data_IF_712186488835
#
_entry.id   IF_712186488835
#
_cell.length_a   1.000
_cell.length_b   1.000
_cell.length_c   1.000
_cell.angle_alpha   90.00
_cell.angle_beta   90.00
_cell.angle_gamma   90.00
#
_symmetry.space_group_name_H-M   'P 1'
#
loop_
_entity.id
_entity.type
_entity.pdbx_description
1 polymer ?
#
# COMPACT_ATOMS: atom_id res chain seq x y z
N UNK A 1 22.79 -0.97 -8.35
CA UNK A 1 23.38 -2.15 -6.86
C UNK A 1 21.81 -2.40 -6.43
N UNK A 2 21.55 -3.70 -6.02
CA UNK A 2 20.07 -3.86 -5.55
C UNK A 2 20.02 -3.45 -4.29
N UNK A 3 18.89 -2.68 -3.83
CA UNK A 3 18.81 -2.74 -2.59
C UNK A 3 17.78 -3.41 -1.76
N UNK A 4 17.47 -3.93 -0.53
CA UNK A 4 16.36 -4.82 0.04
C UNK A 4 16.28 -3.65 1.60
N UNK A 5 14.93 -3.45 1.35
CA UNK A 5 14.47 -2.83 2.06
C UNK A 5 13.68 -3.81 3.09
N UNK A 6 13.66 -4.05 4.54
CA UNK A 6 13.23 -4.73 5.44
C UNK A 6 11.88 -3.77 5.99
N UNK A 7 10.59 -4.08 5.75
CA UNK A 7 9.60 -4.28 6.84
C UNK A 7 9.44 -4.64 7.86
N UNK A 8 9.11 -4.02 8.67
CA UNK A 8 9.05 -4.44 10.40
C UNK A 8 7.90 -4.50 10.90
N UNK A 9 7.26 -5.08 10.96
CA UNK A 9 5.97 -5.12 11.86
C UNK A 9 6.07 -5.14 13.83
N UNK A 10 6.39 -3.97 14.45
CA UNK A 10 7.08 -4.14 15.60
C UNK A 10 6.18 -5.36 16.29
N UNK A 11 5.15 -5.40 16.85
CA UNK A 11 4.83 -7.00 17.71
C UNK A 11 5.52 -7.95 17.34
N UNK A 12 6.34 -8.33 16.04
CA UNK A 12 6.85 -9.31 15.46
C UNK A 12 8.15 -9.55 15.96
N UNK A 13 8.76 -8.52 16.57
CA UNK A 13 10.25 -8.19 17.12
C UNK A 13 9.97 -8.14 18.53
N UNK A 14 10.66 -9.47 19.00
CA UNK A 14 11.16 -9.62 20.34
C UNK A 14 12.39 -9.30 20.90
N UNK A 15 12.92 -8.65 20.29
CA UNK A 15 14.47 -8.09 20.52
C UNK A 15 14.16 -5.95 20.89
N UNK A 16 15.62 -5.68 21.09
CA UNK A 16 15.80 -4.44 21.55
C UNK A 16 15.99 -3.92 19.86
N UNK A 17 15.77 -2.75 19.92
CA UNK A 17 15.86 -1.88 18.16
C UNK A 17 17.69 -2.29 17.63
N UNK A 18 18.35 -1.87 19.08
CA UNK A 18 20.11 -2.17 18.64
C UNK A 18 19.86 -3.16 18.52
N UNK A 19 19.57 -4.75 19.13
CA UNK A 19 19.98 -6.09 18.62
C UNK A 19 19.59 -6.47 17.05
N UNK A 20 18.63 -5.76 16.93
CA UNK A 20 17.44 -5.82 15.50
C UNK A 20 18.58 -5.58 14.30
N UNK A 21 18.93 -3.98 14.85
CA UNK A 21 19.96 -3.42 13.93
C UNK A 21 21.35 -4.69 13.64
N UNK A 22 21.41 -4.63 14.77
CA UNK A 22 22.73 -5.46 14.82
C UNK A 22 22.67 -6.40 14.01
N UNK A 23 22.09 -7.24 14.53
CA UNK A 23 21.71 -8.75 13.21
C UNK A 23 21.21 -8.56 11.90
N UNK A 24 20.76 -7.83 11.68
CA UNK A 24 20.24 -7.53 10.16
C UNK A 24 20.68 -6.22 9.20
N UNK A 25 21.53 -5.57 9.65
CA UNK A 25 22.44 -4.69 9.28
C UNK A 25 23.06 -5.44 8.07
N UNK A 26 23.61 -6.58 8.01
CA UNK A 26 23.76 -7.06 7.05
C UNK A 26 23.91 -7.69 5.69
N UNK A 27 22.26 -7.78 5.62
CA UNK A 27 21.65 -8.05 5.03
C UNK A 27 20.76 -7.48 5.07
N UNK A 28 20.14 -5.86 4.86
CA UNK A 28 19.24 -5.14 4.78
C UNK A 28 20.37 -3.67 4.36
N UNK A 29 19.48 -3.31 2.83
CA UNK A 29 19.94 -1.70 2.67
C UNK A 29 19.65 -0.59 3.77
N UNK A 30 17.98 -1.12 4.00
CA UNK A 30 17.28 0.02 3.88
C UNK A 30 16.22 -0.92 5.48
N UNK A 31 15.45 -0.08 6.34
CA UNK A 31 14.39 -0.29 7.05
C UNK A 31 12.98 -0.01 6.74
N UNK A 32 12.45 -0.23 7.49
CA UNK A 32 10.10 -0.07 7.07
C UNK A 32 9.96 -0.37 8.37
N UNK A 33 9.08 0.07 8.75
CA UNK A 33 8.46 0.30 10.09
C UNK A 33 6.95 0.40 9.72
N UNK A 34 6.08 -0.71 10.32
CA UNK A 34 4.78 -0.66 10.43
C UNK A 34 4.33 1.05 11.26
N UNK A 35 3.59 1.96 10.57
CA UNK A 35 3.69 3.33 11.27
C UNK A 35 2.29 3.44 11.52
N UNK A 36 1.58 2.78 10.60
CA UNK A 36 -0.29 2.66 11.17
C UNK A 36 -0.63 1.51 10.33
N UNK A 37 -1.42 0.39 11.27
CA UNK A 37 -1.71 -0.71 10.85
C UNK A 37 -3.40 -0.55 10.59
N UNK A 38 -3.59 -2.02 10.21
CA UNK A 38 -5.21 -1.78 9.34
C UNK A 38 -6.18 -1.56 10.45
N UNK A 39 -5.71 -1.85 12.06
CA UNK A 39 -6.83 -1.84 12.90
C UNK A 39 -7.23 -0.05 13.06
N UNK A 40 -6.32 0.98 11.97
CA UNK A 40 -6.55 2.27 12.11
C UNK A 40 -5.16 2.61 13.58
N UNK A 41 -4.80 1.84 14.27
CA UNK A 41 -3.76 2.37 15.15
C UNK A 41 -2.58 2.40 14.83
N UNK A 42 -1.97 4.06 15.69
CA UNK A 42 -0.70 4.01 14.97
C UNK A 42 1.02 3.55 15.75
N UNK A 43 1.48 3.73 15.97
CA UNK A 43 2.67 3.26 16.86
C UNK A 43 3.44 4.09 17.18
N UNK A 44 3.23 5.69 17.11
CA UNK A 44 4.17 6.67 17.44
C UNK A 44 2.80 7.71 18.20
N UNK A 45 3.73 8.93 18.83
CA UNK A 45 2.45 9.72 19.36
C UNK A 45 1.72 10.62 18.14
N UNK A 46 0.70 10.18 18.25
CA UNK A 46 -0.49 11.10 17.51
C UNK A 46 -1.27 11.69 17.95
N UNK A 47 -1.98 13.03 17.36
CA UNK A 47 -2.90 14.23 17.90
C UNK A 47 -4.12 13.18 16.97
N UNK A 48 -4.24 12.79 16.33
CA UNK A 48 -5.05 12.40 14.64
C UNK A 48 -5.94 10.67 15.03
N UNK A 49 -4.69 10.14 15.23
CA UNK A 49 -5.44 8.42 15.22
C UNK A 49 -5.07 7.71 16.98
N UNK A 50 -5.78 6.64 17.49
CA UNK A 50 -5.35 6.08 18.64
C UNK A 50 -4.06 5.30 18.42
N UNK A 51 -3.20 5.84 19.19
CA UNK A 51 -1.85 5.02 19.70
C UNK A 51 -1.83 3.64 20.12
N UNK A 52 -1.14 2.96 19.67
CA UNK A 52 -0.98 1.59 20.35
C UNK A 52 0.69 1.86 21.07
N UNK A 53 0.01 2.25 22.12
CA UNK A 53 1.64 2.76 23.61
C UNK A 53 2.22 1.36 23.48
N UNK A 54 1.66 0.00 23.39
CA UNK A 54 2.82 -1.16 23.57
C UNK A 54 4.34 -0.68 22.59
N UNK A 55 4.17 -0.18 21.63
CA UNK A 55 5.13 -0.54 20.57
C UNK A 55 5.69 0.77 19.78
N UNK A 56 4.98 1.95 20.96
CA UNK A 56 5.29 3.48 20.46
C UNK A 56 7.25 3.39 20.24
N UNK A 57 7.36 2.85 21.81
CA UNK A 57 9.25 3.30 21.90
C UNK A 57 10.46 2.75 21.26
N UNK A 58 9.30 0.76 20.29
CA UNK A 58 10.24 0.31 19.62
C UNK A 58 10.34 1.21 18.12
N UNK A 59 9.35 1.89 17.99
CA UNK A 59 9.62 2.52 16.91
C UNK A 59 10.29 3.84 16.55
N UNK A 60 10.21 4.46 17.79
CA UNK A 60 11.19 5.85 18.27
C UNK A 60 13.03 5.32 18.42
N UNK A 61 12.75 4.13 19.08
CA UNK A 61 14.28 3.96 18.82
C UNK A 61 15.13 3.69 17.78
N UNK A 62 14.02 2.65 16.91
CA UNK A 62 14.25 2.19 15.48
C UNK A 62 14.60 3.28 14.59
N UNK A 63 13.64 4.58 14.89
CA UNK A 63 14.12 5.92 13.72
C UNK A 63 15.12 6.32 14.15
N UNK A 64 15.42 6.34 15.90
CA UNK A 64 16.39 7.63 15.94
C UNK A 64 17.76 6.58 15.56
N UNK A 65 17.62 5.35 15.88
CA UNK A 65 19.24 4.11 15.42
C UNK A 65 19.22 4.61 14.16
N UNK A 66 18.40 4.33 13.25
CA UNK A 66 18.63 3.81 12.06
C UNK A 66 19.40 5.55 11.17
N UNK A 67 18.80 6.82 11.77
CA UNK A 67 19.08 7.76 11.67
C UNK A 67 20.39 8.47 11.83
N UNK A 68 20.82 7.91 13.15
CA UNK A 68 22.30 8.00 13.27
C UNK A 68 23.20 6.94 13.09
N UNK A 69 22.86 5.94 12.15
CA UNK A 69 23.58 5.10 11.56
C UNK A 69 23.43 5.27 10.14
N UNK A 70 22.95 6.26 9.50
CA UNK A 70 22.25 6.56 8.14
C UNK A 70 22.22 5.62 7.00
N UNK A 71 21.14 4.61 8.17
CA UNK A 71 20.12 3.67 7.04
C UNK A 71 18.99 4.03 6.63
N UNK A 72 18.88 4.43 5.47
CA UNK A 72 17.56 4.52 4.65
C UNK A 72 15.89 4.37 5.44
N UNK A 73 15.75 4.72 6.02
CA UNK A 73 14.43 4.35 6.76
C UNK A 73 12.78 4.79 5.82
N UNK A 74 11.98 3.91 6.15
CA UNK A 74 10.67 4.22 5.57
C UNK A 74 9.81 3.55 6.71
N UNK A 75 8.60 4.52 6.76
CA UNK A 75 7.21 3.97 7.42
C UNK A 75 6.35 3.14 6.93
N UNK A 76 5.86 2.71 7.21
CA UNK A 76 4.30 2.16 6.33
C UNK A 76 3.10 2.29 6.87
N UNK A 77 1.84 2.74 6.06
CA UNK A 77 0.35 3.18 6.36
C UNK A 77 -0.37 2.01 5.50
N UNK A 78 -1.19 1.32 6.09
CA UNK A 78 -1.98 1.04 6.09
C UNK A 78 -3.52 1.98 5.40
N UNK A 79 -4.06 2.14 4.24
CA UNK A 79 -4.70 3.90 3.86
C UNK A 79 -5.90 3.32 3.95
N UNK A 80 -6.62 2.73 2.90
CA UNK A 80 -8.42 2.40 2.89
C UNK A 80 -8.65 1.22 4.02
N UNK A 81 -7.98 0.28 4.72
CA UNK A 81 -8.14 -0.51 5.56
C UNK A 81 -7.76 0.11 6.54
N UNK A 82 -9.22 1.22 7.81
CA UNK A 82 -9.18 1.32 9.05
C UNK A 82 -10.20 1.03 9.71
N UNK A 83 -9.77 0.15 10.67
CA UNK A 83 -10.84 0.03 11.77
C UNK A 83 -11.47 0.92 12.66
N UNK A 84 -10.78 1.98 12.69
CA UNK A 84 -11.07 2.82 13.77
C UNK A 84 -11.63 3.75 13.05
N UNK A 85 -11.51 4.42 12.06
CA UNK A 85 -12.07 5.25 11.63
C UNK A 85 -13.41 4.70 10.81
N UNK A 86 -13.56 3.51 10.43
CA UNK A 86 -14.39 2.81 9.96
C UNK A 86 -15.53 2.48 11.08
N UNK A 87 -15.17 2.78 12.41
CA UNK A 87 -16.49 2.68 13.09
C UNK A 87 -18.04 3.89 13.03
N UNK A 88 -17.36 4.62 12.17
CA UNK A 88 -18.85 5.18 11.30
C UNK A 88 -18.91 4.52 10.10
N UNK A 89 -20.11 4.07 10.08
CA UNK A 89 -20.88 2.95 9.13
C UNK A 89 -21.15 3.79 7.64
N UNK A 90 -21.10 5.31 8.03
CA UNK A 90 -21.17 5.91 6.97
C UNK A 90 -19.97 5.73 5.50
N UNK A 91 -19.00 5.63 6.47
CA UNK A 91 -17.42 5.51 5.36
C UNK A 91 -17.50 4.20 4.71
N UNK A 92 -17.91 3.21 5.17
CA UNK A 92 -17.82 2.06 4.88
C UNK A 92 -17.76 2.13 3.13
N UNK A 93 -16.54 0.94 2.39
CA UNK A 93 -17.08 0.49 1.60
C UNK A 93 -18.31 -0.66 1.14
N UNK A 94 -19.54 -0.64 0.08
CA UNK A 94 -20.74 -0.83 0.14
C UNK A 94 -20.61 -1.44 -1.44
N UNK A 95 -20.85 -2.67 -1.09
CA UNK A 95 -21.35 -4.06 -2.75
C UNK A 95 -22.25 -3.44 -3.32
N UNK A 96 -22.53 -3.69 -4.53
CA UNK A 96 -23.70 -3.24 -5.30
C UNK A 96 -25.04 -4.03 -4.72
N UNK A 97 -24.79 -4.82 -4.00
CA UNK A 97 -25.79 -5.59 -3.10
C UNK A 97 -25.97 -5.34 -1.75
N UNK A 98 -25.54 -3.93 -1.71
CA UNK A 98 -25.63 -3.03 -0.25
C UNK A 98 -25.02 -3.56 1.00
N UNK A 99 -24.57 -4.90 0.67
CA UNK A 99 -23.12 -4.80 1.56
C UNK A 99 -21.88 -4.50 2.14
N UNK A 100 -22.16 -4.09 3.66
CA UNK A 100 -20.54 -3.38 3.87
C UNK A 100 -19.93 -3.91 4.07
N UNK A 101 -18.13 -3.47 4.40
CA UNK A 101 -17.25 -4.06 4.41
C UNK A 101 -16.78 -3.20 5.61
N UNK A 102 -16.73 -3.73 6.64
CA UNK A 102 -16.77 -3.37 7.85
C UNK A 102 -15.67 -2.43 8.40
N UNK A 103 -14.34 -2.38 7.86
CA UNK A 103 -13.24 -2.08 7.82
C UNK A 103 -12.44 -1.57 6.79
N UNK A 104 -13.14 -1.44 5.35
CA UNK A 104 -12.31 -0.76 4.25
C UNK A 104 -13.49 0.25 4.13
N UNK A 105 -12.66 1.79 4.21
CA UNK A 105 -12.79 2.88 3.70
C UNK A 105 -13.17 3.27 2.38
N UNK A 106 -14.54 3.96 2.05
CA UNK A 106 -14.94 4.12 0.59
C UNK A 106 -13.71 5.29 -0.44
N UNK A 107 -13.04 5.10 -1.11
CA UNK A 107 -12.14 5.76 -1.83
C UNK A 107 -12.39 6.75 -2.00
N UNK A 108 -13.57 7.38 -2.06
CA UNK A 108 -14.49 8.30 -2.67
C UNK A 108 -14.97 9.26 -1.36
N UNK A 109 -14.39 9.82 -0.25
CA UNK A 109 -14.07 10.28 1.17
C UNK A 109 -13.56 11.59 1.47
N UNK A 110 -13.24 12.57 1.08
CA UNK A 110 -12.59 13.45 1.36
C UNK A 110 -11.76 13.08 2.84
N UNK A 111 -13.28 13.14 3.65
CA UNK A 111 -12.72 13.53 5.33
C UNK A 111 -11.57 12.44 5.59
N UNK A 112 -11.71 11.52 4.88
CA UNK A 112 -10.49 10.35 4.90
C UNK A 112 -9.00 11.04 4.37
N UNK A 113 -9.17 11.28 3.53
CA UNK A 113 -8.06 11.85 2.27
C UNK A 113 -7.25 12.95 3.71
N UNK A 114 -8.45 13.49 4.25
CA UNK A 114 -7.87 14.83 5.26
C UNK A 114 -7.23 14.31 6.19
N UNK A 115 -8.07 13.16 6.91
CA UNK A 115 -7.41 12.04 8.21
C UNK A 115 -5.94 11.66 8.10
N UNK A 116 -5.93 11.05 6.39
CA UNK A 116 -4.38 10.21 6.02
C UNK A 116 -3.44 11.61 5.92
N UNK A 117 -3.48 12.34 5.19
CA UNK A 117 -2.69 14.03 4.95
C UNK A 117 -2.52 13.92 6.48
N UNK A 118 -3.04 14.07 7.46
CA UNK A 118 -2.36 14.49 8.68
C UNK A 118 -1.70 13.37 9.04
N UNK A 119 -1.85 12.15 9.19
CA UNK A 119 -0.85 10.73 9.77
C UNK A 119 0.05 11.66 8.59
N UNK A 120 -0.01 11.53 7.65
CA UNK A 120 1.50 11.89 6.57
C UNK A 120 2.35 12.91 7.24
N UNK A 121 1.81 14.17 7.82
CA UNK A 121 2.44 15.20 8.68
C UNK A 121 3.24 14.56 9.70
N UNK A 122 2.33 13.74 10.37
CA UNK A 122 2.82 13.17 11.61
C UNK A 122 4.30 12.41 11.82
N UNK A 123 3.92 11.14 10.56
CA UNK A 123 5.12 10.79 10.15
C UNK A 123 6.20 11.38 9.67
N UNK A 124 5.97 12.25 8.58
CA UNK A 124 6.81 12.96 8.05
C UNK A 124 7.56 14.07 9.28
N UNK A 125 7.56 14.45 10.71
CA UNK A 125 7.91 14.95 11.46
C UNK A 125 8.97 13.76 11.82
N UNK A 126 9.34 12.38 11.85
CA UNK A 126 10.05 11.48 12.30
C UNK A 126 11.49 11.94 11.30
N UNK A 127 12.68 11.74 11.01
CA UNK A 127 13.62 11.28 10.43
C UNK A 127 13.75 10.14 9.46
N UNK A 128 12.89 9.93 8.78
CA UNK A 128 12.08 8.73 8.01
C UNK A 128 12.59 9.77 6.25
N UNK A 129 13.07 8.23 5.36
CA UNK A 129 13.27 9.11 4.21
C UNK A 129 11.79 8.70 3.20
N UNK A 130 10.61 7.85 3.66
CA UNK A 130 10.31 7.35 2.62
C UNK A 130 8.79 6.77 3.55
N UNK A 131 7.14 7.03 2.81
CA UNK A 131 6.19 6.51 3.33
C UNK A 131 5.87 5.30 2.77
N UNK A 132 5.58 3.93 3.04
CA UNK A 132 5.55 3.13 2.31
C UNK A 132 3.58 2.85 2.28
N UNK A 133 2.59 3.23 1.39
CA UNK A 133 1.71 3.30 1.10
C UNK A 133 1.20 2.00 0.92
N UNK A 134 -0.15 1.45 1.39
CA UNK A 134 -0.48 0.06 1.31
C UNK A 134 -2.31 0.35 1.41
N UNK A 135 -2.59 -0.69 0.15
CA UNK A 135 -4.57 -0.05 0.06
C UNK A 135 -4.57 0.73 -0.34
N UNK A 136 -4.22 1.68 -1.16
CA UNK A 136 -4.35 3.23 -1.89
C UNK A 136 -5.68 2.62 -2.67
N UNK A 137 -6.56 1.33 -3.13
CA UNK A 137 -7.19 1.62 -4.05
C UNK A 137 -8.67 1.43 -3.61
N UNK A 138 -9.41 0.96 -4.88
CA UNK A 138 -10.93 -0.21 -4.33
C UNK A 138 -10.66 -1.64 -4.24
N UNK A 139 -11.39 -2.14 -3.57
CA UNK A 139 -11.27 -3.52 -3.13
C UNK A 139 -11.00 -4.22 -4.58
N UNK A 140 -11.96 -4.35 -5.57
CA UNK A 140 -12.39 -4.65 -6.93
C UNK A 140 -13.15 -4.18 -7.68
N UNK A 141 -13.18 -4.26 -8.60
CA UNK A 141 -13.87 -3.35 -9.94
C UNK A 141 -15.22 -2.89 -9.29
N UNK A 142 -16.48 -3.90 -8.79
CA UNK A 142 -17.83 -3.77 -8.61
C UNK A 142 -17.62 -3.15 -6.93
N UNK A 143 -16.85 -2.35 -6.26
CA UNK A 143 -16.88 -1.84 -5.03
C UNK A 143 -16.33 0.31 -5.45
N UNK A 144 -16.73 1.21 -5.19
CA UNK A 144 -17.36 1.64 -3.72
C UNK A 144 -18.68 1.65 -4.50
N UNK A 145 -20.33 1.19 -4.23
CA UNK A 145 -21.48 1.28 -4.87
C UNK A 145 -22.09 2.12 -4.02
N UNK A 146 -21.78 2.65 -2.80
CA UNK A 146 -22.44 3.25 -1.31
C UNK A 146 -23.28 4.54 -2.05
N UNK A 147 -23.71 5.26 -1.57
CA UNK A 147 -24.93 6.68 -1.98
C UNK A 147 -24.58 7.60 -1.90
N UNK A 148 -23.19 7.84 -2.04
CA UNK A 148 -22.02 8.86 -2.37
C UNK A 148 -21.26 8.96 -3.63
N UNK A 149 -20.83 7.53 -3.90
CA UNK A 149 -20.31 7.01 -5.03
C UNK A 149 -21.88 6.79 -6.18
N UNK A 150 -22.56 6.29 -6.30
CA UNK A 150 -23.81 6.44 -6.80
C UNK A 150 -24.23 7.67 -7.05
N UNK A 151 -24.50 8.45 -6.08
CA UNK A 151 -24.60 10.10 -6.59
C UNK A 151 -23.78 10.70 -7.40
N UNK A 152 -22.34 10.64 -7.32
CA UNK A 152 -21.59 11.61 -7.96
C UNK A 152 -21.51 10.24 -9.19
N UNK A 153 -21.55 9.47 -9.59
CA UNK A 153 -20.85 8.74 -10.50
C UNK A 153 -22.87 8.79 -11.93
N UNK A 154 -23.52 8.73 -11.45
CA UNK A 154 -24.67 8.47 -11.93
C UNK A 154 -25.05 9.55 -13.08
N UNK A 155 -25.23 10.78 -13.32
CA UNK A 155 -24.59 11.74 -14.02
C UNK A 155 -24.18 11.60 -14.89
N UNK A 156 -22.78 10.76 -14.71
CA UNK A 156 -21.63 10.91 -15.87
C UNK A 156 -22.18 9.58 -17.18
N UNK A 157 -23.36 8.71 -16.43
CA UNK A 157 -24.20 7.97 -17.76
C UNK A 157 -25.61 8.01 -18.04
N UNK A 158 -26.13 9.30 -17.40
CA UNK A 158 -27.21 9.88 -17.94
C UNK A 158 -28.04 8.81 -17.05
N UNK A 159 -28.13 9.00 -15.64
CA UNK A 159 -28.59 8.18 -14.99
C UNK A 159 -29.25 8.51 -13.20
N UNK A 160 -30.53 8.24 -12.76
CA UNK A 160 -30.27 8.52 -11.47
C UNK A 160 -29.30 7.59 -10.74
N UNK A 161 -29.30 8.32 -9.52
CA UNK A 161 -28.71 7.70 -8.19
C UNK A 161 -28.99 6.15 -7.53
N UNK A 162 -30.48 6.57 -8.10
CA UNK A 162 -31.42 5.00 -7.14
C UNK A 162 -31.80 4.29 -8.20
N UNK A 163 -31.56 4.51 -9.61
CA UNK A 163 -31.59 3.56 -10.76
C UNK A 163 -30.15 2.96 -11.25
N UNK A 164 -29.21 3.56 -10.51
CA UNK A 164 -28.05 3.07 -11.13
C UNK A 164 -27.73 1.65 -10.82
N UNK A 165 -27.51 0.94 -11.10
CA UNK A 165 -27.11 -0.63 -10.63
C UNK A 165 -25.98 -1.36 -11.36
N UNK A 166 -25.07 -1.86 -10.78
CA UNK A 166 -23.36 -2.44 -11.39
C UNK A 166 -23.67 -3.01 -12.77
N UNK A 167 -24.83 -3.92 -12.76
CA UNK A 167 -25.26 -4.30 -14.22
C UNK A 167 -25.07 -3.75 -15.36
N UNK A 168 -26.44 -2.94 -14.89
CA UNK A 168 -26.36 -1.18 -15.91
C UNK A 168 -24.93 -0.84 -16.17
N UNK A 169 -23.96 -0.48 -15.44
CA UNK A 169 -22.79 -0.24 -15.58
C UNK A 169 -21.91 -0.93 -16.52
N UNK A 170 -21.76 -2.66 -16.11
CA UNK A 170 -21.32 -3.81 -16.92
C UNK A 170 -21.94 -3.83 -18.60
N UNK A 171 -23.05 -3.54 -18.59
CA UNK A 171 -23.99 -4.33 -19.75
C UNK A 171 -23.43 -2.80 -20.99
N UNK A 172 -22.80 -1.87 -20.38
CA UNK A 172 -22.08 -0.75 -21.41
C UNK A 172 -20.94 -0.61 -21.39
N UNK A 173 -20.19 -0.99 -22.30
CA UNK A 173 -18.64 -0.85 -22.25
C UNK A 173 -17.87 0.64 -22.19
N UNK A 174 -19.21 1.56 -22.98
CA UNK A 174 -18.61 2.64 -22.82
C UNK A 174 -19.31 3.35 -21.18
N UNK A 175 -20.23 2.89 -20.52
CA UNK A 175 -20.37 2.73 -19.13
C UNK A 175 -19.53 2.04 -18.19
N UNK A 176 -18.87 1.57 -18.44
CA UNK A 176 -17.90 0.51 -17.73
C UNK A 176 -16.46 1.54 -17.86
N UNK A 177 -15.98 1.97 -18.94
CA UNK A 177 -14.87 2.92 -19.04
C UNK A 177 -15.20 4.07 -18.53
N UNK A 178 -16.25 4.52 -18.28
CA UNK A 178 -16.08 5.90 -17.58
C UNK A 178 -16.29 5.12 -15.85
N UNK A 179 -16.65 4.16 -15.42
CA UNK A 179 -16.52 3.98 -14.30
C UNK A 179 -15.56 3.62 -13.77
N UNK A 180 -14.32 3.31 -14.71
CA UNK A 180 -13.24 2.62 -14.27
C UNK A 180 -12.55 4.24 -14.03
N UNK A 181 -12.33 5.03 -14.58
CA UNK A 181 -12.07 6.71 -15.03
C UNK A 181 -12.35 7.12 -13.92
N UNK A 182 -13.62 7.34 -13.36
CA UNK A 182 -14.34 8.54 -12.55
C UNK A 182 -13.37 7.54 -11.27
N UNK A 183 -13.42 6.03 -11.02
CA UNK A 183 -12.64 5.17 -9.67
C UNK A 183 -11.24 6.06 -9.62
N UNK A 184 -10.75 5.62 -10.99
CA UNK A 184 -8.69 6.26 -10.83
C UNK A 184 -8.99 7.41 -10.84
N UNK A 185 -9.89 8.39 -10.59
CA UNK A 185 -9.74 9.46 -10.41
C UNK A 185 -9.76 9.83 -9.45
N UNK A 186 -11.14 8.86 -8.38
CA UNK A 186 -10.41 9.36 -7.10
C UNK A 186 -9.47 8.74 -6.12
N UNK A 187 -8.72 7.82 -6.63
CA UNK A 187 -7.74 6.89 -6.18
C UNK A 187 -7.08 8.39 -6.44
N UNK A 188 -6.57 8.78 -7.48
CA UNK A 188 -5.39 9.90 -7.76
C UNK A 188 -5.89 11.35 -6.96
N UNK A 189 -6.92 11.84 -6.76
CA UNK A 189 -7.14 12.66 -5.61
C UNK A 189 -6.95 12.63 -4.83
N UNK A 190 -6.90 11.54 -4.02
CA UNK A 190 -6.61 10.58 -2.55
C UNK A 190 -5.09 10.97 -2.70
N UNK A 191 -4.59 10.71 -3.34
CA UNK A 191 -2.73 10.33 -3.42
C UNK A 191 -2.52 11.88 -3.62
N UNK A 192 -3.17 12.92 -4.33
CA UNK A 192 -2.66 13.99 -4.21
C UNK A 192 -2.83 14.64 -2.66
N UNK A 193 -3.68 14.52 -2.61
CA UNK A 193 -3.85 15.24 -0.75
C UNK A 193 -2.47 14.90 -0.03
N UNK A 194 -2.50 13.37 -0.03
CA UNK A 194 -1.52 12.81 0.85
C UNK A 194 0.33 13.05 0.36
N UNK A 195 0.50 13.81 -0.89
CA UNK A 195 2.03 13.97 -1.49
C UNK A 195 1.88 15.38 -1.24
N UNK A 196 0.45 16.05 -1.16
CA UNK A 196 1.12 17.63 -0.60
C UNK A 196 1.12 18.04 0.75
N UNK A 197 0.65 17.14 1.51
CA UNK A 197 0.81 16.78 3.16
C UNK A 197 2.25 16.49 3.66
N UNK A 198 3.25 15.51 2.81
CA UNK A 198 4.58 15.16 2.35
C UNK A 198 5.16 16.41 2.09
N UNK A 199 5.00 17.14 0.94
CA UNK A 199 5.62 18.47 0.35
C UNK A 199 5.15 19.56 1.83
N UNK A 200 4.85 19.97 2.27
CA UNK A 200 3.93 20.55 3.21
C UNK A 200 4.80 20.50 4.76
N UNK A 201 5.40 19.24 5.09
CA UNK A 201 5.78 19.08 6.10
C UNK A 201 7.53 18.90 5.43
N UNK A 202 8.02 18.68 4.56
CA UNK A 202 9.66 18.61 4.44
C UNK A 202 10.00 20.36 3.73
N UNK A 203 8.64 21.29 3.73
CA UNK A 203 9.15 22.42 4.13
C UNK A 203 9.25 22.77 5.05
N UNK A 204 8.88 22.53 6.35
CA UNK A 204 9.02 22.42 7.47
C UNK A 204 9.85 22.14 8.49
N UNK A 205 10.40 20.77 7.70
CA UNK A 205 11.66 20.72 8.50
C UNK A 205 12.90 20.65 7.86
N UNK A 206 12.44 21.08 6.57
CA UNK A 206 14.14 21.94 6.00
C UNK A 206 14.64 20.39 5.38
N UNK A 207 14.27 19.36 4.91
CA UNK A 207 14.74 18.32 4.46
C UNK A 207 16.20 18.20 3.10
N UNK A 208 16.73 17.66 3.30
CA UNK A 208 17.69 17.71 2.70
C UNK A 208 17.27 17.10 1.12
N UNK A 209 16.48 15.56 1.39
CA UNK A 209 15.89 14.89 0.61
C UNK A 209 14.25 15.01 0.73
N UNK A 210 13.57 14.85 0.03
CA UNK A 210 12.03 15.11 -0.15
C UNK A 210 11.62 14.07 0.12
N UNK A 211 10.77 13.93 1.47
CA UNK A 211 10.01 12.64 1.66
C UNK A 211 9.38 12.20 0.75
N UNK A 212 9.74 10.56 0.28
CA UNK A 212 9.11 9.57 -0.94
C UNK A 212 7.64 9.28 -0.27
N UNK A 213 6.69 9.51 -1.15
CA UNK A 213 5.74 8.31 -0.95
C UNK A 213 5.52 7.20 -2.24
N UNK A 214 5.29 5.99 -1.54
CA UNK A 214 5.40 4.80 -2.36
C UNK A 214 4.48 4.26 -2.41
N UNK A 215 3.45 3.85 -3.35
CA UNK A 215 2.23 3.42 -3.44
C UNK A 215 2.42 2.41 -4.14
N UNK A 216 1.45 0.91 -2.90
CA UNK A 216 1.09 -0.43 -3.23
C UNK A 216 0.35 -0.26 -4.19
N UNK A 217 0.89 -1.43 -5.55
CA UNK A 217 0.22 -1.81 -6.55
C UNK A 217 -0.19 -3.00 -6.92
N UNK A 218 -1.29 -3.34 -6.76
CA UNK A 218 -1.77 -4.58 -7.22
C UNK A 218 -1.59 -5.28 -8.74
N UNK A 219 -1.33 -5.80 -9.30
CA UNK A 219 -0.96 -6.37 -10.84
C UNK A 219 -2.38 -7.29 -10.94
N UNK A 220 -3.20 -7.23 -11.70
CA UNK A 220 -4.48 -7.90 -12.25
C UNK A 220 -3.38 -9.50 -13.05
N UNK A 221 -3.57 -10.50 -11.88
CA UNK A 221 -3.29 -11.58 -12.72
C UNK A 221 -3.58 -12.09 -14.45
N UNK A 222 -4.65 -11.40 -15.01
CA UNK A 222 -5.57 -11.90 -15.69
C UNK A 222 -5.05 -11.22 -16.53
N UNK A 223 -5.33 -9.73 -16.49
CA UNK A 223 -5.09 -8.75 -18.05
C UNK A 223 -3.57 -8.08 -17.73
N UNK A 224 -2.63 -8.50 -16.78
CA UNK A 224 -1.13 -8.01 -16.42
C UNK A 224 -1.55 -6.68 -16.06
N UNK A 225 -0.07 -5.44 -16.99
CA UNK A 225 -0.17 -4.31 -16.44
C UNK A 225 -0.86 -3.08 -17.09
N UNK A 226 -1.79 -3.22 -18.45
CA UNK A 226 -1.87 -2.48 -18.86
C UNK A 226 -3.75 -2.09 -18.49
N UNK A 227 -4.18 -2.96 -17.86
CA UNK A 227 -5.81 -2.54 -17.79
C UNK A 227 -6.66 -2.90 -16.64
N UNK A 228 -5.79 -4.22 -15.50
CA UNK A 228 -6.33 -4.74 -14.52
C UNK A 228 -6.07 -3.88 -13.24
N UNK A 229 -4.89 -3.04 -13.45
CA UNK A 229 -4.99 -2.49 -11.87
C UNK A 229 -5.81 -0.83 -12.45
N UNK A 230 -6.94 -0.68 -13.20
CA UNK A 230 -7.63 0.49 -13.63
C UNK A 230 -8.90 -0.09 -13.23
N UNK A 231 -9.15 -1.09 -13.95
CA UNK A 231 -10.20 -1.76 -13.87
C UNK A 231 -10.56 -2.64 -12.35
N UNK A 232 -9.97 -3.43 -12.07
CA UNK A 232 -10.13 -3.97 -10.42
C UNK A 232 -9.69 -3.09 -9.11
N UNK A 233 -8.80 -2.00 -9.42
CA UNK A 233 -8.65 -1.47 -8.40
C UNK A 233 -8.85 0.09 -8.35
N UNK A 234 -8.92 0.66 -9.04
CA UNK A 234 -8.64 2.02 -9.76
C UNK A 234 -7.49 2.69 -9.45
N UNK A 235 -6.25 2.10 -10.24
CA UNK A 235 -4.74 2.49 -10.15
C UNK A 235 -4.99 2.63 -12.09
N UNK A 236 -4.66 3.99 -11.75
CA UNK A 236 -3.93 4.42 -13.14
C UNK A 236 -2.39 4.49 -12.82
N UNK A 237 -1.88 3.46 -13.04
CA UNK A 237 -0.49 3.28 -12.73
C UNK A 237 0.44 5.05 -13.54
N UNK A 238 0.09 5.61 -14.57
CA UNK A 238 0.64 6.74 -14.91
C UNK A 238 0.50 7.80 -14.20
N UNK A 239 -0.77 8.26 -13.48
CA UNK A 239 -1.53 9.03 -13.16
C UNK A 239 -0.44 8.52 -11.16
N UNK A 240 -0.02 7.71 -11.31
CA UNK A 240 0.22 7.27 -9.47
C UNK A 240 2.01 7.95 -9.85
N UNK A 241 1.88 7.34 -10.73
CA UNK A 241 3.49 7.76 -11.08
C UNK A 241 3.85 9.24 -11.02
N UNK A 242 2.99 10.03 -11.70
CA UNK A 242 2.96 11.32 -12.35
C UNK A 242 3.00 12.10 -10.66
N UNK A 243 1.96 11.45 -9.86
CA UNK A 243 1.83 12.19 -8.39
C UNK A 243 2.90 11.92 -7.92
N UNK A 244 3.00 10.69 -7.26
CA UNK A 244 4.18 10.17 -6.35
C UNK A 244 5.74 9.80 -6.27
N UNK A 245 6.04 9.67 -8.18
CA UNK A 245 7.10 9.13 -8.52
C UNK A 245 7.76 8.10 -8.13
N UNK A 246 6.91 7.17 -7.40
CA UNK A 246 7.49 5.76 -6.81
C UNK A 246 5.96 4.78 -7.13
N UNK A 247 6.19 3.24 -7.13
CA UNK A 247 5.15 2.49 -7.18
C UNK A 247 6.15 1.23 -6.39
N UNK A 248 5.13 0.35 -5.78
CA UNK A 248 5.54 -1.18 -5.17
C UNK A 248 4.48 -2.19 -6.05
N UNK A 249 5.24 -2.67 -6.43
CA UNK A 249 4.37 -3.60 -7.37
C UNK A 249 4.47 -5.03 -6.57
N UNK A 250 3.40 -5.42 -6.03
CA UNK A 250 2.51 -6.32 -4.87
C UNK A 250 2.25 -7.76 -5.89
N UNK A 251 2.67 -8.85 -5.73
CA UNK A 251 2.06 -9.55 -6.42
C UNK A 251 1.32 -10.44 -5.14
N UNK A 252 0.46 -11.39 -6.58
CA UNK A 252 -0.87 -12.19 -6.16
C UNK A 252 -0.46 -13.46 -6.71
N UNK A 253 -0.26 -14.89 -6.04
CA UNK A 253 -1.07 -14.78 -4.85
C UNK A 253 0.05 -14.68 -3.82
N UNK A 254 -0.31 -14.65 -2.77
CA UNK A 254 0.77 -14.16 -1.59
C UNK A 254 1.07 -15.96 -0.98
N UNK A 255 2.38 -15.84 -1.09
CA UNK A 255 2.87 -16.78 -0.29
C UNK A 255 3.79 -16.30 0.51
N UNK A 256 3.54 -16.53 2.07
CA UNK A 256 4.60 -16.61 3.31
C UNK A 256 6.01 -16.90 3.27
N UNK A 257 6.17 -17.85 2.10
CA UNK A 257 7.59 -18.64 2.45
C UNK A 257 8.37 -18.15 0.14
N UNK A 258 9.37 -18.10 -0.09
CA UNK A 258 9.86 -18.55 -1.22
C UNK A 258 9.65 -19.69 -1.94
N UNK A 259 8.89 -19.53 -2.78
CA UNK A 259 8.22 -20.02 -3.43
C UNK A 259 9.59 -21.69 -4.35
N UNK A 260 9.18 -22.88 -4.30
CA UNK A 260 10.46 -23.83 -4.57
C UNK A 260 10.74 -23.79 -5.59
N UNK A 261 11.75 -23.60 -6.33
CA UNK A 261 12.10 -23.72 -8.20
C UNK A 261 11.31 -24.54 -9.11
N UNK A 262 10.53 -24.18 -9.54
CA UNK A 262 9.86 -25.07 -10.44
C UNK A 262 8.64 -25.28 -10.17
N UNK A 263 7.57 -24.41 -8.93
CA UNK A 263 6.19 -24.62 -8.92
C UNK A 263 5.71 -23.40 -9.38
N UNK A 264 4.40 -23.29 -9.46
CA UNK A 264 3.47 -22.55 -9.84
C UNK A 264 3.62 -21.17 -9.64
N UNK A 265 3.87 -20.75 -7.75
CA UNK A 265 4.34 -19.77 -7.60
C UNK A 265 5.13 -19.16 -7.62
N UNK A 266 6.67 -20.10 -7.89
CA UNK A 266 8.02 -19.55 -8.57
C UNK A 266 7.39 -18.75 -10.01
N UNK A 267 7.07 -19.12 -10.99
CA UNK A 267 6.75 -19.05 -12.00
C UNK A 267 5.89 -17.13 -12.40
N UNK A 268 4.97 -17.86 -11.61
CA UNK A 268 4.42 -16.07 -10.72
C UNK A 268 5.18 -14.88 -9.98
N UNK A 269 6.11 -15.62 -9.65
CA UNK A 269 7.29 -14.89 -8.84
C UNK A 269 8.19 -14.16 -10.02
N UNK A 270 8.60 -15.01 -10.61
CA UNK A 270 9.43 -14.83 -12.35
C UNK A 270 9.19 -13.33 -13.41
N UNK A 271 7.51 -14.12 -13.01
CA UNK A 271 6.59 -13.04 -13.98
C UNK A 271 6.64 -11.37 -13.37
N UNK A 272 6.28 -11.64 -12.29
CA UNK A 272 6.60 -10.37 -11.58
C UNK A 272 7.14 -9.27 -11.40
N UNK A 273 8.57 -10.38 -11.08
CA UNK A 273 9.53 -9.62 -11.31
C UNK A 273 10.32 -9.16 -12.82
N UNK A 274 9.69 -9.82 -13.75
CA UNK A 274 9.67 -9.34 -15.37
C UNK A 274 8.53 -8.02 -15.64
N UNK A 275 7.49 -8.09 -14.90
CA UNK A 275 6.87 -6.34 -15.38
C UNK A 275 7.56 -5.88 -14.34
N UNK A 276 8.04 -5.61 -12.91
CA UNK A 276 8.75 -4.82 -12.05
C UNK A 276 9.98 -4.06 -13.28
N UNK A 277 10.27 -5.17 -13.83
CA UNK A 277 11.48 -4.88 -14.62
C UNK A 277 11.11 -4.09 -16.02
N UNK A 278 10.20 -4.37 -16.39
CA UNK A 278 9.25 -3.60 -17.11
C UNK A 278 9.18 -2.33 -16.88
N UNK A 279 8.31 -2.14 -15.80
CA UNK A 279 7.57 -1.05 -15.77
C UNK A 279 9.09 0.04 -15.23
N UNK A 280 10.22 -0.51 -14.65
CA UNK A 280 11.35 0.60 -14.36
C UNK A 280 12.09 0.49 -15.79
N UNK A 281 12.32 0.28 -16.62
CA UNK A 281 12.65 0.43 -18.14
C UNK A 281 11.89 1.31 -18.57
N UNK A 282 10.63 1.83 -18.95
CA UNK A 282 9.48 2.48 -18.33
C UNK A 282 10.29 4.29 -18.07
N UNK A 283 11.15 4.15 -17.05
CA UNK A 283 11.42 5.09 -16.68
C UNK A 283 10.69 5.27 -15.10
N UNK A 284 10.12 4.36 -14.90
CA UNK A 284 9.42 4.44 -13.55
C UNK A 284 10.17 3.70 -12.65
N UNK A 285 10.03 4.60 -11.28
CA UNK A 285 10.91 3.59 -10.01
C UNK A 285 10.04 2.57 -9.10
N UNK A 286 10.38 1.55 -9.29
CA UNK A 286 9.45 0.55 -8.97
C UNK A 286 10.11 -0.56 -8.25
N UNK A 287 9.35 -0.77 -6.99
CA UNK A 287 10.01 -2.17 -6.15
C UNK A 287 9.24 -3.34 -6.60
N UNK A 288 9.53 -4.42 -6.32
CA UNK A 288 9.08 -5.61 -5.59
C UNK A 288 8.77 -5.81 -4.38
N UNK A 289 7.39 -5.74 -3.87
CA UNK A 289 6.90 -6.18 -2.41
C UNK A 289 6.67 -7.85 -2.40
N UNK A 290 7.11 -8.34 -1.12
CA UNK A 290 6.96 -9.42 -0.70
C UNK A 290 6.27 -9.92 0.35
N UNK A 291 5.78 -10.54 1.00
CA UNK A 291 5.64 -11.02 2.77
C UNK A 291 6.36 -12.21 3.16
N UNK A 292 6.38 -12.17 4.31
CA UNK A 292 6.90 -13.20 4.95
C UNK A 292 8.55 -13.83 4.92
N UNK A 293 9.29 -12.96 5.44
CA UNK A 293 11.05 -13.27 5.39
C UNK A 293 11.12 -13.49 7.14
N UNK A 294 11.33 -14.50 7.19
CA UNK A 294 11.39 -15.40 8.52
C UNK A 294 13.09 -15.19 8.77
N UNK A 295 13.77 -16.04 7.75
CA UNK A 295 15.65 -16.16 7.64
C UNK A 295 16.71 -15.20 7.08
N UNK A 296 17.56 -15.00 7.77
CA UNK A 296 18.92 -14.20 6.77
C UNK A 296 19.00 -15.06 4.97
N UNK A 297 19.47 -16.11 5.62
CA UNK A 297 19.06 -17.18 3.97
C UNK A 297 17.80 -16.68 2.89
N UNK A 298 16.77 -16.61 3.25
CA UNK A 298 15.75 -15.91 2.49
C UNK A 298 15.76 -14.71 1.74
N UNK A 299 16.55 -13.76 3.27
CA UNK A 299 17.50 -12.79 2.59
C UNK A 299 18.03 -12.47 1.20
N UNK A 300 18.98 -13.11 1.34
CA UNK A 300 19.92 -13.40 0.61
C UNK A 300 19.41 -13.93 -0.75
N UNK A 301 18.62 -14.81 -0.81
CA UNK A 301 18.07 -15.47 -1.76
C UNK A 301 17.29 -14.36 -2.81
N UNK A 302 16.36 -13.43 -1.87
CA UNK A 302 15.47 -12.63 -2.47
C UNK A 302 16.06 -11.37 -3.51
N UNK A 303 17.65 -11.23 -2.97
CA UNK A 303 18.58 -10.27 -3.02
C UNK A 303 19.41 -10.84 -4.66
N UNK A 304 19.49 -12.10 -4.71
CA UNK A 304 20.01 -12.72 -5.74
C UNK A 304 19.26 -12.68 -6.93
N UNK A 305 17.82 -13.12 -6.47
CA UNK A 305 16.50 -13.03 -6.96
C UNK A 305 16.00 -11.94 -7.82
N UNK A 306 16.27 -10.95 -7.44
CA UNK A 306 16.24 -9.83 -7.68
C UNK A 306 17.26 -9.18 -8.46
N UNK A 307 18.66 -9.21 -8.08
CA UNK A 307 19.86 -9.28 -8.91
C UNK A 307 19.61 -9.48 -10.38
N UNK A 308 19.26 -10.70 -10.48
CA UNK A 308 18.75 -11.68 -11.61
C UNK A 308 18.12 -11.15 -12.78
N UNK A 309 16.72 -10.94 -11.64
CA UNK A 309 15.86 -10.52 -12.34
C UNK A 309 15.92 -8.25 -12.93
N UNK A 310 17.44 -7.42 -12.26
CA UNK A 310 17.66 -6.99 -12.99
C UNK A 310 16.54 -5.68 -11.75
N UNK A 311 16.05 -6.00 -10.92
CA UNK A 311 15.23 -5.05 -10.15
C UNK A 311 16.14 -4.21 -9.12
N UNK A 312 15.63 -2.93 -8.82
CA UNK A 312 16.33 -2.12 -8.42
C UNK A 312 16.44 -1.98 -7.06
N UNK A 313 14.79 -2.65 -6.30
CA UNK A 313 14.46 -2.49 -5.21
C UNK A 313 13.72 -3.90 -4.88
N UNK A 314 13.69 -4.56 -3.85
CA UNK A 314 12.75 -5.42 -3.08
C UNK A 314 12.13 -4.95 -1.59
N UNK A 315 11.19 -4.80 -1.15
CA UNK A 315 10.51 -4.52 0.09
C UNK A 315 10.23 -6.06 0.43
N UNK A 316 10.92 -5.94 1.61
CA UNK A 316 9.82 -7.80 2.30
C UNK A 316 9.81 -7.22 3.69
N UNK A 317 8.74 -8.65 4.06
CA UNK A 317 8.27 -8.04 5.53
C UNK A 317 8.68 -9.05 6.09
N UNK A 318 9.60 -8.73 7.26
CA UNK A 318 9.88 -9.70 8.41
C UNK A 318 8.69 -9.99 9.40
N UNK A 319 8.33 -11.61 9.67
CA UNK A 319 7.89 -12.46 10.35
C UNK A 319 7.04 -12.69 9.79
N UNK A 320 6.35 -13.62 10.46
CA UNK A 320 4.60 -14.15 9.11
C UNK A 320 3.44 -13.48 9.46
N UNK A 321 2.93 -12.62 8.28
CA UNK A 321 1.78 -11.85 8.94
C UNK A 321 0.23 -13.16 9.06
N UNK A 322 0.68 -12.86 10.32
CA UNK A 322 -0.65 -14.08 10.61
C UNK A 322 -2.02 -13.40 10.44
N UNK A 323 -1.80 -11.65 10.77
CA UNK A 323 -3.52 -10.82 10.71
C UNK A 323 -3.81 -10.42 9.09
N UNK A 324 -2.57 -10.26 8.29
CA UNK A 324 -2.91 -9.70 6.71
C UNK A 324 -3.57 -10.93 6.33
N UNK A 325 -3.13 -12.19 6.20
CA UNK A 325 -3.91 -13.36 5.42
C UNK A 325 -5.28 -13.68 5.29
N UNK A 326 -5.18 -13.65 7.26
CA UNK A 326 -7.20 -14.06 7.38
C UNK A 326 -7.64 -12.80 7.25
N UNK A 327 -7.40 -11.83 6.47
CA UNK A 327 -7.85 -10.15 7.08
C UNK A 327 -8.62 -9.92 5.05
N UNK A 328 -7.45 -10.21 4.74
CA UNK A 328 -8.02 -10.14 3.13
C UNK A 328 -8.57 -11.22 2.24
N UNK A 329 -8.16 -12.72 3.26
CA UNK A 329 -8.85 -13.65 2.24
C UNK A 329 -10.32 -13.83 2.73
N UNK A 330 -10.48 -13.23 4.40
CA UNK A 330 -11.96 -12.70 4.42
C UNK A 330 -12.71 -12.08 3.54
N UNK A 331 -12.04 -11.11 3.47
CA UNK A 331 -12.39 -10.00 2.61
C UNK A 331 -12.59 -10.29 0.92
N UNK A 332 -11.73 -11.15 0.39
CA UNK A 332 -11.47 -11.78 -0.43
C UNK A 332 -12.28 -13.21 -1.02
N UNK A 333 -12.46 -14.11 -0.01
CA UNK A 333 -12.48 -15.31 0.13
C UNK A 333 -14.31 -15.81 -0.52
N UNK A 334 -15.45 -15.30 -0.16
CA UNK A 334 -16.85 -15.43 -0.51
C UNK A 334 -17.86 -14.51 -1.19
N UNK A 335 -17.07 -14.34 -2.51
CA UNK A 335 -17.79 -13.49 -3.38
C UNK A 335 -17.35 -14.08 -4.79
#
# INVERSE_FOLDING_TARGET
>A
MQKLLLLLKPSDIDMSAKDFVSTYASYMDSIGIVGKGPTGHVIYPSRTAPVDKEHTQLFEDLVSLTSTLDIYTAASMDFYTDAWFAKDPKYHTVSPRGEAMPHQICPNREEFWQYGAEIVGELAAYPIDEILLFGAGFIRDHFCFCGRCRKEFAPMVDQEPNRLSYDYIIENPNHHAKWHEWRSGKVSEGLRHLQEAARDADDKVARENPLRISVEVLLDPVTGFSEGGKGQYGYDYSSILEITGNVMINMYPWSPILPSKGSNEYKELIESLYYTSEFQRRGGTASLFRWGVTTTEQLRELKEIGKDAGIDRIVATFGYPSDYSTRRESAIGNY
#
